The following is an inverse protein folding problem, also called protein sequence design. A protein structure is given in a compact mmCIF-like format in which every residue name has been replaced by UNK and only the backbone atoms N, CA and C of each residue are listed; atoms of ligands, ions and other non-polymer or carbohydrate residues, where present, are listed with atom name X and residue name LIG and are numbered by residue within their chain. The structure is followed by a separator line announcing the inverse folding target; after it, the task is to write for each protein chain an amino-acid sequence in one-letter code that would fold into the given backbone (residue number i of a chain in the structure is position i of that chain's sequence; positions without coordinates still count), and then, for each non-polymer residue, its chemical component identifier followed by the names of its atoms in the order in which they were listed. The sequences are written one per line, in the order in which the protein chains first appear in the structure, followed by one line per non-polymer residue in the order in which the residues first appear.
data_IF_381396804261
#
_entry.id   IF_381396804261
#
_cell.length_a   1.000
_cell.length_b   1.000
_cell.length_c   1.000
_cell.angle_alpha   90.00
_cell.angle_beta   90.00
_cell.angle_gamma   90.00
#
_symmetry.space_group_name_H-M   'P 1'
#
loop_
_entity.id
_entity.type
_entity.pdbx_description
1 polymer ?
#
# COMPACT_ATOMS: atom_id res chain seq x y z
N UNK A 1 19.90 -19.82 -3.44
CA UNK A 1 19.19 -18.94 -2.70
C UNK A 1 18.37 -18.40 -2.97
N UNK A 2 16.60 -18.07 -2.72
CA UNK A 2 16.12 -16.83 -2.99
C UNK A 2 16.22 -16.22 -1.85
N UNK A 3 16.38 -14.81 -2.63
CA UNK A 3 16.88 -13.64 -1.74
C UNK A 3 15.20 -13.02 -1.18
N UNK A 4 14.99 -12.63 -0.30
CA UNK A 4 13.40 -12.13 0.32
C UNK A 4 13.74 -10.71 0.55
N UNK A 5 12.81 -9.89 -0.06
CA UNK A 5 12.98 -8.48 0.26
C UNK A 5 11.21 -7.97 1.20
N UNK A 6 11.72 -7.47 1.93
CA UNK A 6 10.49 -6.59 3.15
C UNK A 6 10.57 -5.34 2.93
N UNK A 7 9.15 -5.07 2.71
CA UNK A 7 9.03 -3.30 2.83
C UNK A 7 8.04 -2.98 4.81
N UNK A 8 8.55 -2.08 5.25
CA UNK A 8 8.54 -1.78 6.66
C UNK A 8 7.93 0.11 6.52
N UNK A 9 6.46 -0.05 7.40
CA UNK A 9 6.77 1.56 7.04
C UNK A 9 8.24 2.19 8.44
N UNK A 10 7.79 3.68 7.47
CA UNK A 10 7.26 4.51 6.65
C UNK A 10 7.78 4.02 5.08
N UNK A 11 7.96 2.75 4.60
CA UNK A 11 8.98 2.61 3.31
C UNK A 11 10.38 2.09 3.09
N UNK A 12 10.59 1.91 4.34
CA UNK A 12 12.05 0.51 4.23
C UNK A 12 12.08 -0.32 3.94
N UNK A 13 12.87 -0.30 2.77
CA UNK A 13 13.40 -1.82 2.29
C UNK A 13 14.46 -2.36 2.87
N UNK A 14 14.22 -3.74 3.14
CA UNK A 14 15.02 -4.77 3.73
C UNK A 14 15.29 -6.16 2.56
N UNK A 15 16.73 -6.51 2.65
CA UNK A 15 17.02 -7.69 2.00
C UNK A 15 17.19 -9.04 2.84
N UNK A 16 16.89 -10.08 2.41
CA UNK A 16 17.51 -10.71 3.64
C UNK A 16 18.09 -12.26 2.43
N UNK A 17 19.21 -13.21 2.97
CA UNK A 17 19.40 -14.28 2.21
C UNK A 17 18.84 -15.41 3.04
N UNK A 18 18.40 -14.72 4.38
CA UNK A 18 17.31 -16.06 5.10
C UNK A 18 15.83 -15.69 5.78
N UNK A 19 14.79 -16.47 5.32
CA UNK A 19 13.63 -15.60 5.38
C UNK A 19 13.00 -15.23 6.29
N UNK A 20 13.75 -15.49 7.61
CA UNK A 20 12.82 -15.07 9.18
C UNK A 20 14.08 -14.01 10.06
N UNK A 21 14.99 -13.76 9.27
CA UNK A 21 16.14 -12.98 10.13
C UNK A 21 17.20 -12.48 9.23
N UNK A 22 17.83 -12.05 9.86
CA UNK A 22 19.33 -11.48 9.13
C UNK A 22 19.24 -10.42 8.28
N UNK A 23 17.95 -9.34 8.37
CA UNK A 23 17.92 -8.65 7.17
C UNK A 23 18.59 -7.43 6.90
N UNK A 24 19.35 -7.12 5.80
CA UNK A 24 19.91 -5.88 6.40
C UNK A 24 19.14 -4.71 5.89
N UNK A 25 19.55 -3.62 5.90
CA UNK A 25 19.02 -1.89 5.85
C UNK A 25 19.32 -1.71 4.21
N UNK A 26 17.91 -1.27 3.23
CA UNK A 26 18.63 -0.49 2.27
C UNK A 26 18.01 0.40 2.44
N UNK A 27 17.54 0.99 0.92
CA UNK A 27 16.98 2.13 0.99
C UNK A 27 15.34 2.30 1.32
N UNK A 28 15.45 3.90 1.95
CA UNK A 28 14.15 4.13 2.14
C UNK A 28 13.02 4.89 1.05
N UNK A 29 11.76 4.78 0.73
CA UNK A 29 11.66 4.75 -0.71
C UNK A 29 10.62 5.85 -0.48
N UNK A 30 9.38 5.13 0.65
CA UNK A 30 8.62 6.58 0.57
C UNK A 30 8.58 7.52 2.03
N UNK A 31 8.04 8.57 1.91
CA UNK A 31 8.05 9.40 2.25
C UNK A 31 7.82 9.32 4.06
N UNK A 32 8.27 9.62 4.91
CA UNK A 32 7.72 9.42 6.31
C UNK A 32 6.54 9.34 6.96
N UNK A 33 5.41 9.78 6.23
CA UNK A 33 4.01 9.64 6.45
C UNK A 33 3.15 8.50 5.91
N UNK A 34 4.26 7.80 4.67
CA UNK A 34 3.70 6.48 4.71
C UNK A 34 3.01 5.72 5.43
N UNK A 35 2.25 4.90 5.61
CA UNK A 35 1.89 3.55 6.79
C UNK A 35 1.60 2.25 6.43
N UNK A 36 0.09 2.34 5.46
CA UNK A 36 0.10 0.44 5.51
C UNK A 36 0.02 0.88 4.14
N UNK A 37 0.59 -0.98 3.73
CA UNK A 37 1.50 -1.13 2.42
C UNK A 37 0.52 -2.77 1.94
N UNK A 38 0.34 -3.00 0.75
CA UNK A 38 0.60 -4.30 -0.01
C UNK A 38 1.20 -4.03 -1.07
N UNK A 39 1.57 -5.33 -1.36
CA UNK A 39 2.49 -5.17 -2.83
C UNK A 39 1.75 -6.51 -3.65
N UNK A 40 1.78 -6.32 -4.81
CA UNK A 40 1.64 -7.34 -6.25
C UNK A 40 3.27 -7.26 -6.88
N UNK A 41 3.66 -8.43 -7.40
CA UNK A 41 4.81 -8.59 -8.30
C UNK A 41 4.23 -8.67 -9.42
N UNK A 42 4.96 -8.13 -10.47
CA UNK A 42 4.63 -8.96 -11.37
C UNK A 42 6.55 -8.73 -12.31
N UNK A 43 6.65 -9.66 -12.80
CA UNK A 43 7.90 -9.86 -13.69
C UNK A 43 8.54 -8.70 -12.66
N UNK A 44 9.84 -8.10 -13.52
CA UNK A 44 10.52 -7.04 -12.78
C UNK A 44 10.03 -5.79 -12.02
N UNK A 45 8.43 -5.78 -11.79
CA UNK A 45 7.85 -4.26 -11.38
C UNK A 45 6.96 -4.68 -9.92
N UNK A 46 7.28 -3.82 -9.15
CA UNK A 46 6.75 -4.10 -8.13
C UNK A 46 5.73 -2.88 -7.62
N UNK A 47 4.15 -3.47 -7.86
CA UNK A 47 3.69 -2.32 -7.29
C UNK A 47 2.97 -2.45 -5.74
N UNK A 48 3.61 -1.36 -5.60
CA UNK A 48 2.65 -0.94 -3.79
C UNK A 48 1.30 0.14 -3.93
N UNK A 49 0.63 -0.84 -3.65
CA UNK A 49 -0.96 -0.09 -3.07
C UNK A 49 0.15 0.47 -1.36
N UNK A 50 -0.34 1.57 -1.08
CA UNK A 50 -0.28 2.54 -0.07
C UNK A 50 -1.20 3.33 0.59
N UNK A 51 -1.42 3.58 1.70
CA UNK A 51 -2.03 5.05 2.36
C UNK A 51 -1.03 6.03 3.31
N UNK A 52 -1.26 6.99 3.47
CA UNK A 52 -0.38 8.02 4.44
C UNK A 52 -0.98 8.74 5.02
N UNK A 53 -0.49 8.95 6.13
CA UNK A 53 -1.04 9.86 7.14
C UNK A 53 -1.32 10.91 7.23
N UNK A 54 -2.05 12.29 7.45
CA UNK A 54 -2.97 13.68 6.80
C UNK A 54 -3.14 13.38 5.65
N UNK A 55 -3.45 12.70 4.76
CA UNK A 55 -4.48 12.75 3.75
C UNK A 55 -5.72 13.04 4.34
N UNK A 56 -7.18 13.87 4.04
CA UNK A 56 -8.55 13.94 3.84
C UNK A 56 -9.16 14.05 2.32
N UNK A 57 -10.00 12.89 1.95
CA UNK A 57 -9.74 11.69 2.65
C UNK A 57 -8.52 10.95 2.48
N UNK A 58 -8.41 10.18 3.74
CA UNK A 58 -7.17 9.15 3.18
C UNK A 58 -7.59 8.25 2.61
N UNK A 59 -6.77 8.10 1.73
CA UNK A 59 -6.98 6.71 0.13
C UNK A 59 -5.70 6.30 -0.26
N UNK A 60 -6.07 5.33 -1.25
CA UNK A 60 -4.70 4.15 -1.41
C UNK A 60 -4.59 4.80 -2.57
N UNK A 61 -3.33 4.94 -2.48
CA UNK A 61 -2.38 5.19 -3.70
C UNK A 61 -1.62 4.34 -4.00
N UNK A 62 -1.09 4.32 -5.45
CA UNK A 62 -0.09 3.50 -6.08
C UNK A 62 1.31 3.85 -6.58
N UNK A 63 2.04 3.11 -6.29
CA UNK A 63 3.17 3.44 -6.91
C UNK A 63 4.42 2.43 -7.67
N UNK A 64 5.01 2.49 -8.61
CA UNK A 64 5.74 1.07 -9.07
C UNK A 64 6.95 1.75 -8.77
N UNK A 65 7.78 0.19 -8.77
CA UNK A 65 9.25 0.40 -8.79
C UNK A 65 9.87 -0.95 -9.69
N UNK A 66 10.88 -0.40 -10.43
CA UNK A 66 11.71 -1.12 -11.32
C UNK A 66 12.72 -1.94 -10.50
N UNK A 67 12.53 -3.11 -10.25
CA UNK A 67 13.40 -4.19 -9.31
C UNK A 67 14.68 -4.69 -10.36
N UNK A 68 15.05 -3.99 -11.74
CA UNK A 68 15.92 -4.68 -12.16
C UNK A 68 17.43 -3.29 -11.67
N UNK A 69 18.90 -3.64 -11.50
CA UNK A 69 19.81 -3.20 -11.02
C UNK A 69 20.12 -3.56 -9.47
N UNK A 70 20.67 -2.62 -8.49
CA UNK A 70 21.27 -2.26 -7.69
C UNK A 70 19.97 -1.91 -6.83
N UNK A 71 19.33 -2.75 -5.81
CA UNK A 71 18.61 -2.63 -5.19
C UNK A 71 18.57 -1.19 -3.96
N UNK A 72 20.10 -0.88 -3.96
CA UNK A 72 20.07 0.46 -3.33
C UNK A 72 19.84 1.91 -3.93
N UNK A 73 20.09 1.38 -5.52
CA UNK A 73 19.19 2.60 -6.91
C UNK A 73 17.74 2.70 -7.33
N UNK A 74 17.10 1.78 -6.29
CA UNK A 74 15.79 1.46 -6.60
C UNK A 74 14.91 2.54 -5.90
N UNK A 75 13.99 2.75 -7.04
CA UNK A 75 13.04 4.37 -6.64
C UNK A 75 11.34 4.10 -6.93
N UNK A 76 10.71 4.39 -6.45
CA UNK A 76 8.99 4.46 -6.69
C UNK A 76 8.77 6.00 -7.31
N UNK A 77 7.68 5.13 -8.53
CA UNK A 77 7.54 6.51 -9.38
C UNK A 77 6.60 7.58 -8.22
N UNK A 78 6.34 8.33 -9.45
CA UNK A 78 5.16 9.09 -8.72
C UNK A 78 4.04 8.44 -7.78
N UNK A 79 3.11 8.88 -6.67
CA UNK A 79 2.10 7.99 -7.14
C UNK A 79 1.42 8.29 -7.91
N UNK A 80 -0.07 7.42 -8.12
CA UNK A 80 -1.43 7.80 -8.41
C UNK A 80 -2.65 7.20 -7.42
N UNK A 81 -3.78 7.75 -7.61
CA UNK A 81 -5.07 7.83 -6.42
C UNK A 81 -5.34 6.51 -7.25
N UNK A 82 -5.80 5.44 -6.95
CA UNK A 82 -6.22 4.31 -7.30
C UNK A 82 -8.01 4.24 -6.40
N UNK A 83 -7.83 3.96 -5.29
CA UNK A 83 -9.33 4.27 -4.32
C UNK A 83 -9.52 5.49 -3.44
N UNK A 84 -10.92 5.82 -3.16
CA UNK A 84 -10.99 6.69 -2.15
C UNK A 84 -12.43 6.44 -1.54
N UNK A 85 -12.59 6.56 -0.58
CA UNK A 85 -14.11 6.37 -0.24
C UNK A 85 -15.52 7.21 -1.21
N UNK A 86 -16.26 6.75 -1.41
CA UNK A 86 -17.09 6.97 -2.14
C UNK A 86 -18.91 6.35 -1.78
N UNK A 87 -18.69 5.38 -0.51
CA UNK A 87 -20.16 5.10 -0.47
C UNK A 87 -20.30 5.13 0.85
N UNK A 88 -21.52 5.38 1.68
CA UNK A 88 -21.42 5.36 3.13
C UNK A 88 -20.76 5.08 3.57
N UNK A 89 -20.95 3.44 3.36
CA UNK A 89 -20.49 2.29 4.50
C UNK A 89 -18.79 2.48 4.64
N UNK A 90 -18.16 3.22 3.39
CA UNK A 90 -16.59 3.47 3.00
C UNK A 90 -16.10 4.37 4.16
N UNK A 91 -17.70 5.06 5.12
CA UNK A 91 -17.94 6.55 5.68
C UNK A 91 -17.12 7.67 4.76
N UNK A 92 -17.74 7.70 3.39
CA UNK A 92 -17.49 8.88 2.73
C UNK A 92 -19.00 10.20 2.85
N UNK A 93 -19.81 10.05 3.89
CA UNK A 93 -20.62 10.74 4.23
C UNK A 93 -19.88 11.69 5.63
N UNK A 94 -18.91 11.08 5.74
CA UNK A 94 -17.96 11.49 7.42
C UNK A 94 -17.20 12.64 6.88
N UNK A 95 -16.60 13.67 8.14
CA UNK A 95 -16.07 14.93 7.72
C UNK A 95 -14.77 14.93 7.39
N UNK A 96 -14.30 14.93 6.39
CA UNK A 96 -12.97 15.41 5.32
C UNK A 96 -12.26 16.12 7.07
N UNK A 97 -11.15 14.95 7.27
CA UNK A 97 -10.75 15.18 8.39
C UNK A 97 -9.10 14.95 8.00
N UNK A 98 -8.02 15.25 7.98
CA UNK A 98 -6.52 14.74 7.92
C UNK A 98 -6.53 13.89 9.33
N UNK A 99 -5.54 12.45 8.54
CA UNK A 99 -6.20 11.39 9.57
C UNK A 99 -4.62 11.16 10.46
N UNK A 100 -4.83 10.94 11.57
CA UNK A 100 -3.99 10.87 12.60
C UNK A 100 -3.28 9.31 12.76
N UNK A 101 -2.01 9.21 13.33
CA UNK A 101 -1.27 8.47 13.79
C UNK A 101 -1.92 7.92 15.07
N UNK A 102 -3.10 6.81 14.67
CA UNK A 102 -3.93 5.95 15.96
C UNK A 102 -5.18 5.99 15.34
N UNK A 103 -4.87 4.79 16.48
CA UNK A 103 -6.77 4.00 16.19
C UNK A 103 -7.88 5.02 15.82
N UNK A 104 -8.30 4.96 14.58
CA UNK A 104 -9.69 5.88 14.63
C UNK A 104 -10.85 5.19 15.20
N UNK A 105 -11.44 7.01 15.51
CA UNK A 105 -13.25 6.56 16.70
C UNK A 105 -14.06 6.97 15.61
N UNK A 106 -14.98 5.74 15.34
CA UNK A 106 -16.15 5.58 14.88
C UNK A 106 -16.20 5.68 13.24
N UNK A 107 -17.00 5.85 12.71
CA UNK A 107 -16.31 6.15 11.17
C UNK A 107 -16.06 7.21 11.19
N UNK A 108 -14.79 7.04 9.57
CA UNK A 108 -14.65 8.46 9.01
C UNK A 108 -13.91 8.19 7.54
N UNK A 109 -13.71 9.42 7.34
CA UNK A 109 -13.30 9.49 5.87
C UNK A 109 -12.03 8.96 5.36
N UNK A 110 -11.76 7.88 5.82
CA UNK A 110 -10.50 6.86 5.42
C UNK A 110 -10.38 5.64 5.04
N UNK A 111 -10.26 5.18 3.74
CA UNK A 111 -9.68 4.29 3.66
C UNK A 111 -7.99 3.53 4.33
N UNK A 112 -7.90 2.36 4.70
CA UNK A 112 -6.86 2.58 5.02
C UNK A 112 -6.09 0.24 4.97
N UNK A 113 -4.99 -0.03 5.47
CA UNK A 113 -4.62 -1.44 5.54
C UNK A 113 -4.97 -2.12 3.95
N UNK A 114 -4.37 -2.02 2.67
CA UNK A 114 -4.69 -2.27 1.46
C UNK A 114 -3.62 -3.98 1.80
N UNK A 115 -3.99 -4.56 1.09
CA UNK A 115 -4.05 -6.28 1.06
C UNK A 115 -4.25 -6.45 -0.34
N UNK A 116 -3.12 -7.21 -0.70
CA UNK A 116 -3.50 -8.04 -2.30
C UNK A 116 -3.76 -9.58 -2.18
N UNK A 117 -4.84 -9.72 -2.99
CA UNK A 117 -5.54 -11.33 -3.07
C UNK A 117 -5.14 -11.60 -4.68
N UNK A 118 -4.69 -12.39 -4.85
CA UNK A 118 -4.85 -13.07 -6.21
C UNK A 118 -5.17 -14.71 -6.73
N UNK A 119 -6.26 -14.70 -7.75
CA UNK A 119 -7.31 -16.09 -7.46
C UNK A 119 -6.82 -16.11 -9.50
N UNK A 120 -5.65 -17.35 -9.79
CA UNK A 120 -5.70 -17.14 -11.21
C UNK A 120 -4.57 -16.02 -11.56
N UNK A 121 -5.37 -15.28 -12.88
CA UNK A 121 -5.12 -13.83 -13.25
C UNK A 121 -6.22 -12.54 -13.10
N UNK A 122 -6.38 -13.27 -12.23
CA UNK A 122 -7.70 -11.70 -11.31
C UNK A 122 -6.63 -11.47 -9.88
N UNK A 123 -6.60 -9.96 -9.90
CA UNK A 123 -6.41 -9.46 -9.20
C UNK A 123 -7.44 -8.40 -8.22
N UNK A 124 -7.17 -8.71 -6.90
CA UNK A 124 -7.83 -8.47 -6.03
C UNK A 124 -7.06 -7.61 -4.45
N UNK A 125 -7.96 -6.41 -4.57
CA UNK A 125 -7.63 -5.42 -3.82
C UNK A 125 -8.81 -5.29 -2.51
N UNK A 126 -8.26 -6.00 -1.12
CA UNK A 126 -9.32 -5.70 -0.11
C UNK A 126 -8.25 -4.84 0.63
N UNK A 127 -9.34 -3.45 1.29
CA UNK A 127 -8.77 -2.88 2.08
C UNK A 127 -9.86 -2.67 3.34
N UNK A 128 -9.36 -1.86 4.36
CA UNK A 128 -9.93 -1.47 5.52
C UNK A 128 -10.68 0.11 5.20
N UNK A 129 -12.07 -0.16 5.60
CA UNK A 129 -13.18 1.20 5.49
C UNK A 129 -13.88 1.87 6.52
N UNK A 130 -13.81 3.18 6.19
CA UNK A 130 -14.41 4.24 7.37
C UNK A 130 -13.79 4.16 8.63
N UNK A 131 -12.26 4.07 8.38
CA UNK A 131 -10.93 4.22 9.96
C UNK A 131 -11.09 2.71 10.24
N UNK A 132 -11.03 1.62 9.68
CA UNK A 132 -11.13 0.00 10.20
C UNK A 132 -12.21 -0.20 10.85
N UNK A 133 -13.40 0.09 10.67
CA UNK A 133 -15.18 -0.19 11.04
C UNK A 133 -15.23 -1.48 9.88
N UNK A 134 -14.93 -1.90 8.86
CA UNK A 134 -14.97 -2.74 7.80
C UNK A 134 -13.54 -3.44 7.10
N UNK A 135 -14.09 -4.58 6.66
CA UNK A 135 -12.98 -4.69 5.26
C UNK A 135 -14.32 -5.13 3.75
N UNK A 136 -13.53 -3.85 2.93
CA UNK A 136 -14.15 -4.12 1.63
C UNK A 136 -13.19 -5.08 0.39
N UNK A 137 -13.66 -5.77 -0.65
CA UNK A 137 -12.73 -6.04 -1.71
C UNK A 137 -12.88 -4.96 -3.29
N UNK A 138 -11.98 -5.05 -4.01
CA UNK A 138 -12.45 -4.27 -5.37
C UNK A 138 -11.19 -5.22 -6.53
N UNK A 139 -12.11 -5.29 -7.55
CA UNK A 139 -11.32 -6.52 -8.07
C UNK A 139 -10.13 -5.00 -9.11
N UNK A 140 -8.86 -5.38 -9.47
CA UNK A 140 -7.97 -4.73 -10.18
C UNK A 140 -7.88 -4.67 -11.86
N UNK A 141 -8.17 -3.61 -12.26
CA UNK A 141 -8.04 -3.82 -13.81
C UNK A 141 -6.48 -3.68 -13.98
N UNK A 142 -6.27 -5.00 -15.10
CA UNK A 142 -5.29 -5.16 -15.77
C UNK A 142 -4.15 -4.24 -16.31
N UNK A 143 -5.45 -4.15 -17.01
CA UNK A 143 -4.42 -2.45 -18.10
C UNK A 143 -4.09 -1.69 -17.83
N UNK A 144 -4.17 -1.43 -16.30
CA UNK A 144 -3.49 -0.57 -15.08
C UNK A 144 -2.56 -0.89 -14.14
N UNK A 145 -1.81 -2.05 -15.06
CA UNK A 145 -0.57 -2.88 -14.33
C UNK A 145 0.01 -3.44 -15.42
N UNK A 146 0.25 -3.08 -16.50
CA UNK A 146 0.62 -3.31 -18.11
C UNK A 146 1.48 -1.73 -18.31
#
# INVERSE_FOLDING_TARGET
RATTYALAMPGQFYRSSTPLGGFEEGPRLFNPDMRHAAVLLRGDALYVFWTQVGHAPERILLSTIDLRGDWNEWRESEPVEVLRPERPWEGADEPLTPSVRSVAYGMVNQLRDPAIYVEGDEVYLLYAVAGESGIAIARVLTDALD
#
